data_IF_705086850460
#
_entry.id   IF_705086850460
#
_cell.length_a   1.000
_cell.length_b   1.000
_cell.length_c   1.000
_cell.angle_alpha   90.00
_cell.angle_beta   90.00
_cell.angle_gamma   90.00
#
_symmetry.space_group_name_H-M   'P 1'
#
loop_
_entity.id
_entity.type
_entity.pdbx_description
1 polymer ?
#
# COMPACT_ATOMS: atom_id res chain seq x y z
N UNK A 1 -13.75 12.11 1.77
CA UNK A 1 -12.51 11.49 1.63
C UNK A 1 -12.19 10.45 0.02
N UNK A 2 -12.23 11.38 -0.84
CA UNK A 2 -12.61 10.51 -1.87
C UNK A 2 -11.09 9.34 -2.27
N UNK A 3 -11.68 8.03 -1.70
CA UNK A 3 -10.47 6.80 -2.12
C UNK A 3 -10.71 6.48 -3.35
N UNK A 4 -11.32 6.73 -4.59
CA UNK A 4 -11.10 6.95 -6.18
C UNK A 4 -9.78 7.41 -6.77
N UNK A 5 -9.11 8.03 -5.90
CA UNK A 5 -7.44 8.06 -6.27
C UNK A 5 -6.48 6.92 -6.60
N UNK A 6 -6.78 6.49 -4.80
CA UNK A 6 -6.03 4.87 -4.81
C UNK A 6 -6.22 3.78 -5.44
N UNK A 7 -7.56 3.49 -5.83
CA UNK A 7 -8.26 2.46 -6.66
C UNK A 7 -7.66 2.60 -8.13
N UNK A 8 -7.54 4.17 -8.52
CA UNK A 8 -7.33 4.01 -9.93
C UNK A 8 -5.72 3.92 -9.79
N UNK A 9 -4.76 4.38 -9.23
CA UNK A 9 -3.43 3.97 -8.93
C UNK A 9 -3.28 2.59 -8.84
N UNK A 10 -3.87 1.93 -8.03
CA UNK A 10 -3.75 0.26 -7.63
C UNK A 10 -4.30 -0.30 -9.24
N UNK A 11 -4.75 -0.43 -9.60
CA UNK A 11 -5.60 -0.71 -11.22
C UNK A 11 -4.45 -0.51 -12.17
N UNK A 12 -3.92 0.61 -12.42
CA UNK A 12 -3.43 1.32 -13.33
C UNK A 12 -1.59 0.81 -13.13
N UNK A 13 -1.46 0.29 -11.86
CA UNK A 13 0.44 0.48 -11.45
C UNK A 13 0.81 -0.77 -11.08
N UNK A 14 -0.77 -1.78 -10.73
CA UNK A 14 -0.21 -2.93 -10.05
C UNK A 14 0.70 -2.85 -8.73
N UNK A 15 1.75 -3.90 -8.26
CA UNK A 15 2.48 -3.41 -7.29
C UNK A 15 3.94 -1.81 -7.34
N UNK A 16 3.54 -1.28 -8.27
CA UNK A 16 3.95 -0.07 -8.27
C UNK A 16 3.20 1.05 -7.52
N UNK A 17 1.93 0.86 -7.76
CA UNK A 17 0.86 1.68 -6.94
C UNK A 17 0.85 1.60 -5.46
N UNK A 18 0.59 0.48 -5.48
CA UNK A 18 1.17 0.06 -3.82
C UNK A 18 2.37 0.36 -3.18
N UNK A 19 3.45 0.52 -3.68
CA UNK A 19 4.67 1.27 -3.00
C UNK A 19 4.58 2.39 -2.88
N UNK A 20 3.99 3.39 -3.95
CA UNK A 20 3.68 5.17 -3.75
C UNK A 20 2.70 5.20 -2.82
N UNK A 21 1.65 4.06 -2.48
CA UNK A 21 0.56 4.47 -1.62
C UNK A 21 0.79 4.30 -0.31
N UNK A 22 2.21 3.13 -0.04
CA UNK A 22 2.70 3.36 0.73
C UNK A 22 3.71 4.14 1.34
N UNK A 23 4.73 4.54 0.11
CA UNK A 23 5.37 5.94 0.79
C UNK A 23 4.57 7.30 1.30
N UNK A 24 3.75 7.36 0.57
CA UNK A 24 2.81 9.07 0.45
C UNK A 24 2.03 8.46 1.88
N UNK A 25 1.26 7.35 2.17
CA UNK A 25 0.73 6.89 3.06
C UNK A 25 1.59 7.05 5.11
N UNK A 26 3.09 6.73 4.96
CA UNK A 26 3.80 6.61 5.66
C UNK A 26 4.41 7.99 5.83
N UNK A 27 4.45 8.88 4.70
CA UNK A 27 4.96 10.40 5.08
C UNK A 27 4.59 11.31 5.86
N UNK A 28 2.81 11.24 5.74
CA UNK A 28 2.46 11.86 6.54
C UNK A 28 1.39 11.10 7.62
N UNK A 29 2.46 12.16 8.68
CA UNK A 29 2.13 11.31 10.34
C UNK A 29 0.50 11.58 10.82
N UNK A 30 -0.11 10.30 11.37
CA UNK A 30 -1.29 9.61 11.32
C UNK A 30 -2.07 9.37 10.20
N UNK A 31 -1.70 8.89 9.31
CA UNK A 31 -2.52 7.93 8.40
C UNK A 31 -1.70 6.52 7.87
N UNK A 32 -1.24 6.40 8.97
CA UNK A 32 0.03 5.13 8.92
C UNK A 32 -1.15 3.73 9.17
N UNK A 33 -2.35 4.26 10.09
CA UNK A 33 -3.09 2.96 11.02
C UNK A 33 -4.30 2.97 9.69
N UNK A 34 -5.02 4.25 9.23
CA UNK A 34 -5.38 3.48 7.59
C UNK A 34 -5.26 3.18 6.55
N UNK A 35 -4.16 3.21 6.25
CA UNK A 35 -3.52 2.86 5.25
C UNK A 35 -2.58 1.23 5.69
N UNK A 36 -2.40 1.38 6.83
CA UNK A 36 -2.44 -0.80 7.28
C UNK A 36 -3.53 -1.55 6.65
N UNK A 37 -4.36 -0.53 7.39
CA UNK A 37 -6.00 -1.69 7.08
C UNK A 37 -6.70 -1.99 5.57
N UNK A 38 -5.74 -0.72 4.52
CA UNK A 38 -5.93 -1.01 3.24
C UNK A 38 -5.01 -1.70 2.39
N UNK A 39 -4.06 -1.86 3.33
CA UNK A 39 -2.97 -3.15 2.55
C UNK A 39 -3.32 -4.24 2.71
N UNK A 40 -3.87 -4.84 4.02
CA UNK A 40 -4.53 -5.83 4.62
C UNK A 40 -5.44 -5.92 4.15
N UNK A 41 -6.62 -5.20 3.63
CA UNK A 41 -7.81 -5.87 2.99
C UNK A 41 -7.32 -6.32 1.54
N UNK A 42 -6.34 -5.60 0.95
CA UNK A 42 -5.70 -5.88 -0.36
C UNK A 42 -5.50 -7.06 -0.26
N UNK A 43 -4.10 -7.38 0.39
CA UNK A 43 -3.94 -8.51 0.61
C UNK A 43 -4.88 -9.99 0.78
N UNK A 44 -5.71 -9.21 1.27
CA UNK A 44 -6.48 -10.62 1.69
C UNK A 44 -7.43 -11.16 0.75
N UNK A 45 -7.57 -10.17 -0.49
CA UNK A 45 -7.94 -10.28 -1.84
C UNK A 45 -7.36 -11.03 -2.67
N UNK A 46 -6.13 -11.70 -2.79
CA UNK A 46 -4.94 -12.16 -3.36
C UNK A 46 -5.33 -13.44 -2.80
N UNK A 47 -5.43 -14.23 -4.43
CA UNK A 47 -5.23 -15.52 -4.58
C UNK A 47 -4.36 -16.81 -4.11
N UNK A 48 -3.03 -15.89 -4.09
CA UNK A 48 -1.91 -16.87 -4.01
C UNK A 48 -1.28 -16.39 -2.69
N UNK A 49 -0.35 -17.35 -2.07
CA UNK A 49 0.90 -16.92 -0.88
C UNK A 49 2.17 -16.27 -1.44
N UNK A 50 2.19 -16.47 -2.70
CA UNK A 50 2.99 -15.71 -3.31
C UNK A 50 3.21 -13.83 -3.63
N UNK A 51 1.73 -13.70 -4.59
CA UNK A 51 1.24 -12.48 -4.16
C UNK A 51 1.30 -11.93 -3.06
N UNK A 52 0.73 -12.25 -2.19
CA UNK A 52 0.24 -11.69 -0.54
C UNK A 52 2.13 -11.63 -0.47
N UNK A 53 3.41 -12.35 -0.21
CA UNK A 53 3.92 -11.93 -0.04
C UNK A 53 4.93 -10.93 -1.03
N UNK A 54 4.50 -11.00 -1.73
CA UNK A 54 5.23 -9.64 -2.95
C UNK A 54 4.93 -8.46 -2.28
N UNK A 55 3.34 -8.43 -1.56
CA UNK A 55 2.79 -7.04 -1.57
C UNK A 55 3.22 -7.20 0.04
N UNK A 56 3.48 -7.96 0.80
CA UNK A 56 3.92 -7.24 1.67
C UNK A 56 5.35 -6.67 1.90
N UNK A 57 6.41 -7.09 1.17
CA UNK A 57 7.37 -6.89 1.04
C UNK A 57 7.64 -5.48 0.23
N UNK A 58 6.89 -4.90 -0.71
CA UNK A 58 6.39 -3.95 -1.29
C UNK A 58 5.95 -2.51 -0.35
N UNK A 59 4.74 -3.32 0.38
CA UNK A 59 4.39 -2.38 1.34
C UNK A 59 4.69 -1.62 2.58
N UNK A 60 6.26 -3.14 2.62
CA UNK A 60 6.77 -2.71 3.85
C UNK A 60 7.87 -2.09 3.72
N UNK A 61 8.64 -2.00 2.24
CA UNK A 61 9.68 -1.19 1.98
C UNK A 61 9.23 0.20 1.37
N UNK A 62 8.28 0.45 1.09
CA UNK A 62 7.63 1.92 1.23
C UNK A 62 7.10 2.34 1.70
N UNK A 63 6.96 1.66 3.14
CA UNK A 63 6.38 2.51 4.50
C UNK A 63 7.67 2.64 5.15
N UNK A 64 8.87 1.73 5.35
CA UNK A 64 10.03 1.91 5.53
C UNK A 64 10.54 3.67 4.77
N UNK A 65 10.75 3.28 3.44
CA UNK A 65 10.88 4.95 3.09
C UNK A 65 9.94 5.93 3.39
N UNK A 66 9.15 5.73 3.56
CA UNK A 66 8.04 7.13 3.93
C UNK A 66 8.04 7.16 5.63
N UNK A 67 8.45 6.20 6.32
CA UNK A 67 9.20 6.93 7.68
C UNK A 67 10.62 7.96 7.77
N UNK A 68 11.10 7.63 6.72
CA UNK A 68 12.58 7.85 6.77
C UNK A 68 12.82 9.61 6.27
N UNK A 69 11.62 10.06 5.27
CA UNK A 69 11.58 11.15 4.79
C UNK A 69 10.60 12.39 5.54
#
# INVERSE_FOLDING_TARGET
MNYEWTSILIEKYGYFGIFLVSALGNMIPYTTIPYLILVMAYASTLPTLHQQILTAITSATGAAIGKIM
#
